data_IF_335076010475
#
_entry.id   IF_335076010475
#
_cell.length_a   1.000
_cell.length_b   1.000
_cell.length_c   1.000
_cell.angle_alpha   90.00
_cell.angle_beta   90.00
_cell.angle_gamma   90.00
#
_symmetry.space_group_name_H-M   'P 1'
#
loop_
_entity.id
_entity.type
_entity.pdbx_description
1 polymer ?
#
# COMPACT_ATOMS: atom_id res chain seq x y z
N UNK A 1 41.80 7.18 -30.77
CA UNK A 1 41.69 7.28 -29.62
C UNK A 1 40.81 6.87 -28.92
N UNK A 2 39.92 5.75 -28.28
CA UNK A 2 38.70 5.02 -28.20
C UNK A 2 39.55 4.93 -26.06
N UNK A 3 38.39 5.59 -25.96
CA UNK A 3 38.12 5.50 -23.98
C UNK A 3 37.50 4.29 -23.61
N UNK A 4 38.25 3.92 -23.15
CA UNK A 4 37.46 2.26 -22.59
C UNK A 4 36.95 2.65 -20.61
N UNK A 5 35.84 2.96 -20.74
CA UNK A 5 35.26 2.96 -19.85
C UNK A 5 34.90 1.63 -18.46
N UNK A 6 35.83 1.25 -17.81
CA UNK A 6 36.21 0.15 -17.06
C UNK A 6 34.74 0.14 -16.12
N UNK A 7 34.11 -0.91 -16.71
CA UNK A 7 32.67 -1.31 -15.62
C UNK A 7 33.70 -2.23 -14.17
N UNK A 8 33.77 -1.86 -13.90
CA UNK A 8 34.23 -2.63 -12.22
C UNK A 8 32.91 -3.80 -11.83
N UNK A 9 33.14 -4.41 -12.34
CA UNK A 9 32.45 -6.19 -12.12
C UNK A 9 32.13 -6.81 -10.96
N UNK A 10 30.93 -5.42 -10.03
CA UNK A 10 31.29 -6.14 -8.34
C UNK A 10 30.68 -7.46 -8.33
N UNK A 11 30.86 -8.50 -7.90
CA UNK A 11 30.48 -10.02 -7.95
C UNK A 11 29.31 -9.86 -7.43
N UNK A 12 28.01 -11.02 -7.69
CA UNK A 12 26.68 -11.13 -6.82
C UNK A 12 26.97 -11.51 -5.45
N UNK A 13 28.56 -11.93 -4.86
CA UNK A 13 29.04 -12.12 -3.86
C UNK A 13 29.29 -11.12 -3.03
N UNK A 14 29.51 -9.80 -3.68
CA UNK A 14 30.48 -8.82 -2.46
C UNK A 14 29.04 -8.52 -2.89
N UNK A 15 27.90 -7.94 -3.99
CA UNK A 15 26.26 -7.39 -3.53
C UNK A 15 25.75 -8.27 -1.99
N UNK A 16 25.95 -9.58 -2.08
CA UNK A 16 25.44 -10.09 -0.83
C UNK A 16 25.95 -10.28 0.68
N UNK A 17 27.30 -9.87 0.75
CA UNK A 17 28.73 -9.73 1.31
C UNK A 17 28.28 -7.77 1.84
N UNK A 18 27.53 -7.40 1.41
CA UNK A 18 27.66 -5.78 1.64
C UNK A 18 26.05 -5.72 2.02
N UNK A 19 25.36 -6.16 1.64
CA UNK A 19 23.54 -6.65 1.99
C UNK A 19 23.02 -8.00 3.13
N UNK A 20 24.52 -8.60 3.42
CA UNK A 20 24.49 -9.32 5.08
C UNK A 20 25.19 -8.29 5.81
N UNK A 21 25.71 -6.90 5.42
CA UNK A 21 26.31 -6.30 6.67
C UNK A 21 25.43 -4.91 7.05
N UNK A 22 24.32 -4.67 6.18
CA UNK A 22 24.12 -3.57 6.65
C UNK A 22 22.21 -3.42 6.77
N UNK A 23 21.53 -5.09 6.08
CA UNK A 23 20.07 -4.01 6.17
C UNK A 23 19.33 -5.51 6.42
N UNK A 24 19.87 -6.87 6.76
CA UNK A 24 19.87 -7.86 6.23
C UNK A 24 19.38 -8.35 7.64
N UNK A 25 20.58 -7.66 8.42
CA UNK A 25 20.65 -8.36 10.05
C UNK A 25 19.78 -7.86 10.58
N UNK A 26 19.00 -7.12 10.72
CA UNK A 26 17.74 -6.35 11.63
C UNK A 26 16.61 -7.34 11.82
N UNK A 27 15.89 -7.97 10.43
CA UNK A 27 14.95 -8.48 10.83
C UNK A 27 15.45 -9.83 11.02
N UNK A 28 16.28 -10.80 10.66
CA UNK A 28 17.19 -11.80 11.48
C UNK A 28 17.00 -11.71 12.99
N UNK A 29 17.47 -10.65 13.18
CA UNK A 29 18.12 -10.80 14.36
C UNK A 29 17.32 -10.77 16.23
N UNK A 30 16.12 -10.31 15.56
CA UNK A 30 14.99 -10.36 16.42
C UNK A 30 13.98 -11.42 16.41
N UNK A 31 14.12 -12.11 15.25
CA UNK A 31 13.70 -13.28 15.31
C UNK A 31 14.63 -14.60 16.34
N UNK A 32 15.72 -13.75 16.44
CA UNK A 32 16.89 -15.05 17.08
C UNK A 32 17.43 -14.92 18.55
N UNK A 33 16.34 -13.95 19.28
CA UNK A 33 16.49 -13.37 20.69
C UNK A 33 17.51 -12.58 20.42
N UNK A 34 17.94 -11.54 19.55
CA UNK A 34 19.19 -10.80 20.13
C UNK A 34 19.09 -9.34 21.04
N UNK A 35 20.06 -9.48 22.00
CA UNK A 35 19.88 -8.43 22.88
C UNK A 35 19.52 -6.87 22.39
N UNK A 36 19.15 -5.83 23.30
CA UNK A 36 18.64 -4.83 22.92
C UNK A 36 20.01 -3.97 22.49
N UNK A 37 21.17 -4.08 23.15
CA UNK A 37 22.58 -3.76 22.35
C UNK A 37 23.16 -3.59 21.14
N UNK A 38 22.68 -4.74 20.59
CA UNK A 38 22.62 -4.82 19.03
C UNK A 38 21.60 -3.74 18.32
N UNK A 39 20.22 -3.46 18.61
CA UNK A 39 19.64 -2.76 18.13
C UNK A 39 20.34 -1.53 18.03
N UNK A 40 21.21 -1.14 18.68
CA UNK A 40 21.95 0.02 18.43
C UNK A 40 22.81 0.55 16.77
N UNK A 41 23.40 -0.70 16.49
CA UNK A 41 23.77 -0.94 15.65
C UNK A 41 23.12 -0.26 14.08
N UNK A 42 21.86 -0.19 13.72
CA UNK A 42 21.06 -0.41 12.90
C UNK A 42 21.27 1.63 12.86
N UNK A 43 21.73 1.48 11.33
CA UNK A 43 22.43 3.03 10.71
C UNK A 43 21.17 3.42 10.50
N UNK A 44 21.44 4.92 10.97
CA UNK A 44 20.63 6.26 10.88
C UNK A 44 19.63 6.27 11.82
N UNK A 45 19.61 5.18 12.84
CA UNK A 45 18.93 5.09 14.31
C UNK A 45 18.68 6.68 14.73
N UNK A 46 18.08 7.07 15.65
CA UNK A 46 17.92 8.09 16.45
C UNK A 46 18.49 8.07 17.75
N UNK A 47 19.12 8.75 18.20
CA UNK A 47 20.18 8.17 19.95
C UNK A 47 19.00 8.56 20.73
N UNK A 48 18.32 9.49 20.59
CA UNK A 48 17.11 10.21 21.76
C UNK A 48 15.73 9.34 20.73
N UNK A 49 14.66 8.93 22.06
CA UNK A 49 13.33 8.44 21.85
C UNK A 49 12.91 9.31 21.22
N UNK A 50 12.63 9.31 20.04
CA UNK A 50 11.46 10.20 18.57
C UNK A 50 9.84 9.87 19.37
N UNK A 51 8.93 10.89 18.91
CA UNK A 51 7.26 10.54 19.32
C UNK A 51 6.66 10.46 18.01
N UNK A 52 6.36 9.53 17.21
CA UNK A 52 5.64 9.87 16.04
C UNK A 52 4.18 9.23 15.83
N UNK A 53 3.45 10.54 15.25
CA UNK A 53 1.59 9.96 15.14
C UNK A 53 2.03 9.57 14.08
N UNK A 54 0.71 8.38 13.97
CA UNK A 54 0.32 7.33 12.41
C UNK A 54 -0.78 7.73 12.39
N UNK A 55 -1.48 8.10 10.83
CA UNK A 55 -2.90 7.32 10.53
C UNK A 55 -2.93 6.89 9.23
N UNK A 56 -4.18 6.27 9.50
CA UNK A 56 -4.75 5.67 8.31
C UNK A 56 -6.04 5.79 7.95
N UNK A 57 -6.63 5.56 6.78
CA UNK A 57 -7.85 5.39 6.15
C UNK A 57 -8.35 4.60 7.45
N UNK A 58 -8.03 3.72 7.73
CA UNK A 58 -9.15 2.34 9.02
C UNK A 58 -8.62 1.09 8.78
N UNK A 59 -8.01 0.82 10.29
CA UNK A 59 -7.60 -0.67 10.50
C UNK A 59 -8.45 -1.57 10.37
N UNK A 60 -9.78 -1.46 9.73
CA UNK A 60 -10.29 -2.63 9.19
C UNK A 60 -9.92 -3.20 7.96
N UNK A 61 -9.36 -2.53 7.28
CA UNK A 61 -8.35 -2.68 6.14
C UNK A 61 -7.16 -3.49 6.29
N UNK A 62 -7.22 -4.72 5.49
CA UNK A 62 -5.69 -5.42 6.20
C UNK A 62 -4.80 -4.56 5.71
N UNK A 63 -4.35 -4.71 4.60
CA UNK A 63 -3.16 -3.25 4.11
C UNK A 63 -2.97 -2.13 5.40
N UNK A 64 -3.98 -1.48 6.22
CA UNK A 64 -3.71 -0.80 6.87
C UNK A 64 -3.37 -1.23 8.01
N UNK A 65 -3.83 -2.35 8.52
CA UNK A 65 -3.32 -3.15 9.59
C UNK A 65 -2.36 -3.92 9.41
N UNK A 66 -1.35 -4.11 8.41
CA UNK A 66 -0.45 -4.65 7.89
C UNK A 66 0.66 -3.38 8.40
N UNK A 67 0.13 -1.98 7.40
CA UNK A 67 0.89 -0.75 8.02
C UNK A 67 1.38 -0.24 8.95
N UNK A 68 0.52 -0.72 10.30
CA UNK A 68 0.03 -0.30 11.58
C UNK A 68 1.56 -1.42 12.39
N UNK A 69 1.45 -2.66 11.99
CA UNK A 69 2.48 -3.06 12.64
C UNK A 69 3.78 -3.10 11.73
N UNK A 70 3.73 -2.91 10.46
CA UNK A 70 5.32 -2.81 10.09
C UNK A 70 5.44 -1.10 11.08
N UNK A 71 5.20 -0.13 11.36
CA UNK A 71 5.54 1.16 11.51
C UNK A 71 5.74 0.89 13.02
N UNK A 72 5.22 -0.18 13.37
CA UNK A 72 5.44 -0.15 15.28
C UNK A 72 6.79 -0.99 14.96
N UNK A 73 6.86 -1.96 14.12
CA UNK A 73 8.13 -2.94 13.89
C UNK A 73 9.43 -1.78 13.59
N UNK A 74 9.79 -1.17 12.59
CA UNK A 74 10.07 0.07 12.28
C UNK A 74 10.64 1.08 13.36
N UNK A 75 9.57 1.52 13.62
CA UNK A 75 9.61 2.51 14.80
C UNK A 75 10.97 1.96 15.87
N UNK A 76 10.02 0.73 16.44
CA UNK A 76 11.12 -0.08 17.81
C UNK A 76 12.72 0.13 17.18
N UNK A 77 13.20 -0.37 15.83
CA UNK A 77 14.31 -0.39 15.28
C UNK A 77 15.00 0.91 15.02
N UNK A 78 14.46 1.91 14.93
CA UNK A 78 14.98 3.16 14.92
C UNK A 78 14.44 4.03 15.94
N UNK A 79 14.63 3.87 17.00
CA UNK A 79 13.98 4.18 18.50
C UNK A 79 12.73 5.69 18.58
N UNK A 80 11.92 4.94 17.85
CA UNK A 80 10.52 5.84 17.58
C UNK A 80 9.49 5.43 18.56
N UNK A 81 8.36 6.00 18.98
CA UNK A 81 7.81 5.33 19.60
C UNK A 81 6.26 6.15 18.88
N UNK A 82 5.37 4.74 18.17
CA UNK A 82 4.26 5.43 17.29
C UNK A 82 3.01 5.39 17.72
N UNK A 83 2.02 6.36 18.25
CA UNK A 83 1.02 6.92 18.13
C UNK A 83 0.27 6.72 17.48
N UNK A 84 -0.67 5.33 17.35
CA UNK A 84 -1.84 5.00 15.96
C UNK A 84 -2.99 6.06 16.27
N UNK A 85 -3.68 6.72 15.03
CA UNK A 85 -4.97 7.60 15.21
C UNK A 85 -5.72 6.75 13.80
N UNK A 86 -6.51 5.87 14.49
CA UNK A 86 -7.26 5.16 13.18
C UNK A 86 -8.62 6.24 12.64
N UNK A 87 -8.62 6.21 11.11
CA UNK A 87 -9.34 6.71 10.50
C UNK A 87 -11.08 5.53 10.40
N UNK A 88 -10.89 4.78 10.93
CA UNK A 88 -12.15 3.89 10.55
C UNK A 88 -12.76 3.62 9.43
N UNK A 89 -12.65 4.08 8.15
CA UNK A 89 -13.01 4.13 7.02
C UNK A 89 -14.31 5.07 6.83
N UNK A 90 -13.72 5.72 7.74
CA UNK A 90 -14.32 7.31 7.77
C UNK A 90 -14.17 8.92 7.87
N UNK A 91 -14.74 9.44 6.59
CA UNK A 91 -13.72 10.52 6.39
C UNK A 91 -13.84 12.14 7.67
N UNK A 92 -15.11 11.84 8.18
CA UNK A 92 -15.34 12.76 9.18
C UNK A 92 -14.95 11.95 10.36
N UNK A 93 -14.39 10.74 10.82
CA UNK A 93 -13.86 9.98 11.92
C UNK A 93 -12.19 10.59 11.59
N UNK A 94 -11.94 10.31 10.66
CA UNK A 94 -10.30 10.48 10.57
C UNK A 94 -9.92 11.79 10.28
N UNK A 95 -11.00 12.82 10.28
CA UNK A 95 -10.76 14.37 10.60
C UNK A 95 -10.77 14.76 12.08
N UNK A 96 -11.58 14.19 12.50
CA UNK A 96 -11.35 14.01 13.86
C UNK A 96 -10.22 13.72 14.99
N UNK A 97 -10.00 12.69 14.16
CA UNK A 97 -8.68 11.84 14.49
C UNK A 97 -7.36 12.75 14.22
N UNK A 98 -7.37 13.46 13.55
CA UNK A 98 -6.45 14.06 12.94
C UNK A 98 -6.39 15.93 13.67
N UNK A 99 -7.40 16.26 13.60
CA UNK A 99 -7.74 17.60 14.82
C UNK A 99 -7.08 17.43 15.52
N UNK A 100 -7.10 15.77 16.74
CA UNK A 100 -7.13 16.11 17.56
C UNK A 100 -5.29 15.61 17.79
N UNK A 101 -4.95 14.76 16.87
CA UNK A 101 -3.40 14.65 16.47
C UNK A 101 -2.68 15.80 16.63
N UNK A 102 -3.35 17.40 15.74
CA UNK A 102 -2.52 18.70 15.50
C UNK A 102 -2.64 19.27 16.91
N UNK A 103 -3.27 19.10 17.84
CA UNK A 103 -3.46 19.76 19.20
C UNK A 103 -2.42 19.50 19.87
N UNK A 104 -1.67 18.40 19.68
CA UNK A 104 -0.62 17.42 20.36
C UNK A 104 1.09 17.90 19.57
N UNK A 105 2.20 17.58 20.69
CA UNK A 105 3.50 17.96 20.05
C UNK A 105 3.87 16.57 19.64
N UNK A 106 4.53 16.16 18.38
CA UNK A 106 5.17 14.63 17.60
C UNK A 106 6.40 15.39 16.81
N UNK A 107 7.30 14.56 17.19
CA UNK A 107 8.44 15.18 16.30
C UNK A 107 8.39 14.95 14.69
N UNK A 108 7.95 13.82 14.32
CA UNK A 108 7.36 14.02 13.26
C UNK A 108 6.04 13.07 13.14
N UNK A 109 4.94 13.65 11.59
CA UNK A 109 3.88 12.65 11.30
C UNK A 109 3.31 12.20 10.47
N UNK A 110 3.10 10.63 9.93
CA UNK A 110 2.88 9.97 8.66
C UNK A 110 1.37 9.69 8.96
N UNK A 111 0.77 10.29 7.36
CA UNK A 111 -0.71 10.20 7.02
C UNK A 111 -1.22 9.62 5.96
N UNK A 112 -1.79 8.97 5.60
CA UNK A 112 -2.72 8.54 4.56
C UNK A 112 -3.95 8.75 4.60
N UNK A 113 -4.74 9.79 3.79
CA UNK A 113 -5.79 10.42 3.86
C UNK A 113 -6.76 9.30 3.27
N UNK A 114 -8.20 9.27 4.08
CA UNK A 114 -9.41 8.70 3.35
C UNK A 114 -9.35 9.37 2.24
N UNK A 115 -9.42 10.32 1.54
CA UNK A 115 -9.98 11.08 0.55
C UNK A 115 -8.78 12.46 0.20
N UNK A 116 -8.72 12.71 -0.56
CA UNK A 116 -7.87 14.17 -1.06
C UNK A 116 -8.52 15.31 -0.56
N UNK A 117 -8.05 16.28 -0.11
CA UNK A 117 -8.64 17.57 0.69
C UNK A 117 -9.07 17.48 1.53
N UNK A 118 -9.90 16.25 2.53
CA UNK A 118 -10.32 16.26 3.51
C UNK A 118 -9.60 16.39 4.75
N UNK A 119 -7.97 16.30 5.11
CA UNK A 119 -7.23 16.39 5.98
C UNK A 119 -6.18 17.62 5.95
N UNK A 120 -6.62 18.71 4.86
CA UNK A 120 -5.72 19.69 4.04
C UNK A 120 -5.35 20.66 5.43
N UNK A 121 -6.68 20.89 6.44
CA UNK A 121 -6.42 22.36 6.98
C UNK A 121 -5.88 21.70 8.03
N UNK A 122 -5.71 20.71 9.20
CA UNK A 122 -5.03 19.83 10.10
C UNK A 122 -3.73 19.60 9.92
N UNK A 123 -3.17 19.52 8.64
CA UNK A 123 -2.43 18.75 8.47
C UNK A 123 -1.04 19.92 8.00
N UNK A 124 -2.18 21.21 7.25
CA UNK A 124 -1.10 22.26 7.15
C UNK A 124 -0.71 23.44 8.60
N UNK A 125 -1.41 23.24 9.46
CA UNK A 125 -1.77 23.68 11.08
C UNK A 125 -0.13 22.63 11.57
N UNK A 126 0.24 21.41 11.90
CA UNK A 126 1.02 21.01 11.64
C UNK A 126 2.35 21.54 11.30
N UNK A 127 2.44 21.55 9.70
CA UNK A 127 3.35 22.00 9.01
C UNK A 127 3.83 23.62 9.23
N UNK A 128 2.94 24.05 9.63
CA UNK A 128 2.77 25.74 10.00
C UNK A 128 3.43 25.57 11.16
N UNK A 129 3.51 24.46 12.22
CA UNK A 129 4.01 24.05 13.69
C UNK A 129 5.39 23.88 13.27
N UNK A 130 5.64 23.37 12.52
CA UNK A 130 7.26 22.81 12.11
C UNK A 130 7.35 21.35 12.02
N UNK A 131 6.21 20.84 12.21
CA UNK A 131 6.10 19.40 12.32
C UNK A 131 6.48 19.05 10.86
N UNK A 132 7.27 17.87 10.69
CA UNK A 132 7.48 17.08 9.89
C UNK A 132 6.66 15.89 9.23
N UNK A 133 5.52 16.55 8.71
CA UNK A 133 4.69 15.41 7.58
C UNK A 133 5.04 14.55 6.48
N UNK A 134 4.88 13.38 7.12
CA UNK A 134 4.99 12.35 5.86
C UNK A 134 3.85 11.85 5.17
N UNK A 135 3.35 11.91 3.69
CA UNK A 135 2.22 11.85 3.37
C UNK A 135 2.48 10.60 2.75
N UNK A 136 1.18 9.80 2.98
CA UNK A 136 1.41 8.19 2.82
C UNK A 136 0.20 7.66 1.81
N UNK A 137 0.34 6.75 0.31
CA UNK A 137 -0.33 5.98 -0.13
C UNK A 137 -1.49 6.99 -0.94
N UNK A 138 -2.14 7.81 -0.19
CA UNK A 138 -3.39 8.56 -0.87
C UNK A 138 -2.95 9.98 0.01
N UNK A 139 -2.64 11.06 -1.20
CA UNK A 139 -2.76 12.69 -1.10
C UNK A 139 -3.44 12.96 -0.04
N UNK A 140 -2.83 13.69 1.10
CA UNK A 140 -3.52 14.87 1.59
C UNK A 140 -4.52 16.10 0.82
N UNK A 141 -3.44 16.34 -0.12
CA UNK A 141 -3.41 17.50 -1.37
C UNK A 141 -2.90 17.66 -2.40
N UNK A 142 -2.94 18.29 -3.43
CA UNK A 142 -1.97 17.98 -4.64
C UNK A 142 -0.02 18.60 -3.87
N UNK A 143 0.54 18.13 -4.53
CA UNK A 143 1.86 18.21 -3.89
C UNK A 143 2.92 19.51 -3.81
N UNK A 144 2.24 20.59 -4.65
CA UNK A 144 2.11 21.84 -5.04
C UNK A 144 1.53 22.90 -4.08
N UNK A 145 0.37 22.10 -3.73
CA UNK A 145 -0.53 22.92 -2.34
C UNK A 145 -0.33 22.68 -1.20
N UNK A 146 0.49 21.45 -0.70
CA UNK A 146 0.94 21.49 0.47
C UNK A 146 2.36 20.91 0.25
N UNK A 147 2.93 21.45 1.68
CA UNK A 147 4.29 21.25 1.75
C UNK A 147 4.95 20.18 2.62
N UNK A 148 4.25 19.42 2.65
CA UNK A 148 4.12 17.81 3.00
C UNK A 148 5.88 17.45 3.09
N UNK A 149 6.47 16.86 3.56
CA UNK A 149 8.53 16.20 3.84
C UNK A 149 8.27 15.41 2.42
N UNK A 150 7.58 14.17 2.32
CA UNK A 150 7.86 13.63 1.47
C UNK A 150 6.36 12.38 1.20
N UNK A 151 6.11 12.30 -0.03
CA UNK A 151 4.55 11.57 -0.44
C UNK A 151 5.26 10.16 -0.82
N UNK A 152 4.83 9.11 0.23
CA UNK A 152 5.12 7.87 0.34
C UNK A 152 4.35 6.91 -1.07
N UNK A 153 4.18 6.42 -1.88
CA UNK A 153 2.94 5.79 -2.57
C UNK A 153 3.29 4.55 -3.57
N UNK A 154 1.97 4.01 -3.77
CA UNK A 154 2.30 2.94 -4.98
C UNK A 154 2.19 3.43 -6.01
N UNK A 155 2.90 2.87 -7.67
CA UNK A 155 1.91 3.09 -8.34
C UNK A 155 0.91 2.57 -8.86
N UNK A 156 -0.51 3.18 -8.01
CA UNK A 156 -1.72 2.77 -8.45
C UNK A 156 -2.08 2.26 -9.89
N UNK A 157 -2.00 3.26 -10.60
CA UNK A 157 -1.97 3.04 -12.44
C UNK A 157 -1.67 1.75 -12.85
N UNK A 158 -0.56 1.58 -12.46
CA UNK A 158 0.47 0.03 -12.93
C UNK A 158 0.27 -1.13 -12.29
N UNK A 159 -0.69 -0.97 -10.89
CA UNK A 159 -1.72 -1.99 -10.18
C UNK A 159 -2.52 -2.21 -10.90
N UNK A 160 -3.45 -1.44 -10.99
CA UNK A 160 -5.00 -1.71 -11.81
C UNK A 160 -4.75 -2.05 -13.31
N UNK A 161 -3.81 -1.37 -13.95
CA UNK A 161 -3.32 -1.82 -15.20
C UNK A 161 -2.79 -3.39 -15.13
N UNK A 162 -1.66 -3.90 -14.50
CA UNK A 162 -1.05 -5.19 -14.61
C UNK A 162 -1.96 -6.21 -14.12
N UNK A 163 -2.85 -6.54 -13.16
CA UNK A 163 -4.23 -7.41 -12.47
C UNK A 163 -5.37 -7.35 -13.60
N UNK A 164 -5.45 -6.21 -14.15
CA UNK A 164 -6.49 -6.20 -15.42
C UNK A 164 -5.65 -6.77 -16.70
N UNK A 165 -4.29 -6.16 -17.08
CA UNK A 165 -4.22 -7.37 -18.39
C UNK A 165 -3.78 -8.56 -17.50
N UNK A 166 -3.85 -9.49 -16.69
CA UNK A 166 -3.60 -10.86 -16.17
C UNK A 166 -4.82 -11.29 -16.37
N UNK A 167 -6.20 -10.69 -16.10
CA UNK A 167 -7.24 -11.19 -16.36
C UNK A 167 -7.74 -11.45 -17.29
N UNK A 168 -7.29 -9.89 -18.26
CA UNK A 168 -7.68 -10.26 -20.04
C UNK A 168 -7.32 -11.32 -20.52
N UNK A 169 -5.61 -11.39 -20.67
CA UNK A 169 -4.56 -12.47 -21.17
C UNK A 169 -5.45 -14.22 -20.51
N UNK A 170 -5.95 -13.84 -19.35
CA UNK A 170 -6.66 -15.38 -18.85
C UNK A 170 -7.71 -15.49 -20.07
N UNK A 171 -8.73 -14.63 -20.17
CA UNK A 171 -9.65 -14.60 -21.17
C UNK A 171 -9.47 -14.70 -22.53
N UNK A 172 -8.25 -14.63 -22.80
CA UNK A 172 -7.84 -14.46 -24.25
C UNK A 172 -8.93 -13.52 -25.27
N UNK A 173 -8.17 -12.28 -24.64
CA UNK A 173 -9.04 -10.97 -24.75
C UNK A 173 -10.52 -10.70 -25.13
N UNK A 174 -11.27 -11.74 -24.29
CA UNK A 174 -12.79 -11.73 -24.99
C UNK A 174 -13.57 -11.98 -23.19
N UNK A 175 -14.67 -11.30 -23.30
CA UNK A 175 -15.25 -11.99 -22.32
C UNK A 175 -16.20 -10.56 -21.56
N UNK A 176 -17.02 -10.65 -20.16
CA UNK A 176 -18.16 -10.09 -19.68
C UNK A 176 -16.64 -9.27 -18.24
N UNK A 177 -16.52 -8.26 -17.88
CA UNK A 177 -15.88 -7.83 -16.77
C UNK A 177 -16.75 -6.90 -15.90
N UNK A 178 -16.35 -7.16 -15.06
CA UNK A 178 -16.96 -6.00 -13.33
C UNK A 178 -15.29 -5.38 -12.91
N UNK A 179 -15.41 -4.32 -12.59
CA UNK A 179 -14.62 -3.42 -11.63
C UNK A 179 -15.46 -2.93 -10.64
N UNK A 180 -15.05 -3.52 -9.57
CA UNK A 180 -15.40 -3.04 -8.12
C UNK A 180 -14.53 -1.90 -7.65
N UNK A 181 -14.96 -0.63 -7.22
CA UNK A 181 -14.20 0.35 -7.68
C UNK A 181 -14.28 0.65 -5.99
N UNK A 182 -12.91 1.22 -4.65
CA UNK A 182 -12.52 1.85 -3.78
C UNK A 182 -13.59 3.23 -3.62
N UNK A 183 -13.16 4.19 -2.70
CA UNK A 183 -14.18 5.35 -2.36
C UNK A 183 -13.59 6.19 -3.70
N UNK A 184 -14.35 7.15 -4.61
CA UNK A 184 -13.75 7.74 -5.49
C UNK A 184 -12.97 8.93 -5.37
N UNK A 185 -13.17 9.33 -3.72
CA UNK A 185 -12.23 10.23 -3.65
C UNK A 185 -11.21 10.26 -3.17
N UNK A 186 -10.12 8.82 -3.38
CA UNK A 186 -9.36 8.10 -2.98
C UNK A 186 -8.22 8.11 -3.66
N UNK A 187 -6.89 8.42 -3.91
CA UNK A 187 -6.19 8.79 -5.05
C UNK A 187 -5.62 7.43 -5.68
N UNK A 188 -5.81 6.46 -4.83
CA UNK A 188 -5.38 5.39 -4.87
C UNK A 188 -6.26 4.34 -6.04
N UNK A 189 -7.86 5.00 -5.50
CA UNK A 189 -8.94 3.86 -6.39
C UNK A 189 -9.14 4.63 -7.68
N UNK A 190 -8.81 5.81 -7.88
CA UNK A 190 -8.58 6.64 -9.25
C UNK A 190 -7.35 6.15 -9.95
N UNK A 191 -6.68 5.97 -9.43
CA UNK A 191 -4.99 5.33 -9.91
C UNK A 191 -5.57 3.89 -10.79
N UNK A 192 -6.00 3.32 -9.82
CA UNK A 192 -6.63 1.55 -10.05
C UNK A 192 -7.46 1.79 -11.06
N UNK A 193 -8.40 2.71 -11.30
CA UNK A 193 -9.56 2.52 -11.92
C UNK A 193 -8.77 3.39 -13.53
N UNK A 194 -8.03 4.16 -13.16
CA UNK A 194 -7.14 4.58 -14.85
C UNK A 194 -6.62 3.31 -15.34
N UNK A 195 -5.61 3.01 -14.69
CA UNK A 195 -5.25 1.50 -15.60
C UNK A 195 -6.19 0.24 -15.79
N UNK A 196 -7.10 0.11 -15.10
CA UNK A 196 -8.33 -0.74 -15.48
C UNK A 196 -8.91 -0.38 -17.10
N UNK A 197 -9.11 1.21 -17.30
CA UNK A 197 -9.66 1.51 -18.44
C UNK A 197 -8.66 1.45 -19.36
N UNK A 198 -7.67 1.89 -18.94
CA UNK A 198 -5.85 1.42 -19.93
C UNK A 198 -6.33 0.49 -20.49
N UNK A 199 -6.15 -0.20 -19.77
CA UNK A 199 -6.21 -2.12 -20.54
C UNK A 199 -7.41 -1.94 -21.48
N UNK A 200 -8.52 -2.11 -20.79
CA UNK A 200 -9.72 -2.99 -21.17
C UNK A 200 -9.94 -2.07 -22.51
N UNK A 201 -9.23 -0.32 -22.85
CA UNK A 201 -9.51 -0.02 -24.42
C UNK A 201 -8.83 -0.92 -25.41
N UNK A 202 -8.08 -1.64 -25.34
CA UNK A 202 -7.01 -2.04 -26.09
C UNK A 202 -7.43 -3.32 -26.28
N UNK A 203 -8.86 -3.69 -25.50
CA UNK A 203 -9.22 -5.30 -25.82
C UNK A 203 -10.53 -5.16 -26.27
N UNK A 204 -11.43 -4.86 -27.51
CA UNK A 204 -12.94 -4.59 -27.80
C UNK A 204 -13.78 -5.95 -27.72
N UNK A 205 -13.05 -6.83 -27.39
CA UNK A 205 -13.39 -8.18 -27.29
C UNK A 205 -13.90 -8.04 -25.72
N UNK A 206 -13.47 -7.34 -24.56
CA UNK A 206 -14.13 -7.32 -23.49
C UNK A 206 -15.27 -6.36 -22.94
N UNK A 207 -16.16 -6.88 -22.65
CA UNK A 207 -17.40 -5.95 -22.36
C UNK A 207 -17.20 -5.43 -20.71
N UNK A 208 -17.36 -4.12 -20.36
CA UNK A 208 -17.36 -3.67 -19.07
C UNK A 208 -18.80 -3.35 -18.96
N UNK A 209 -19.38 -4.49 -17.84
CA UNK A 209 -20.66 -4.53 -17.36
C UNK A 209 -21.32 -3.16 -16.18
N UNK A 210 -20.33 -3.19 -15.33
CA UNK A 210 -20.48 -2.19 -14.53
C UNK A 210 -19.21 -1.96 -13.85
N UNK A 211 -19.08 -0.55 -12.84
CA UNK A 211 -18.22 0.01 -12.07
C UNK A 211 -18.22 0.73 -10.96
N UNK A 212 -18.95 -0.12 -10.51
CA UNK A 212 -19.55 0.48 -8.82
C UNK A 212 -18.69 0.79 -8.24
N UNK A 213 -18.90 1.95 -7.08
CA UNK A 213 -17.47 2.04 -6.06
C UNK A 213 -18.74 1.41 -4.46
N UNK A 214 -17.77 0.78 -4.21
CA UNK A 214 -18.13 0.00 -2.86
C UNK A 214 -17.23 0.47 -1.62
N UNK A 215 -16.64 1.65 -1.72
CA UNK A 215 -15.73 2.73 -0.46
C UNK A 215 -15.39 2.02 0.65
N UNK A 216 -14.22 1.04 -0.30
CA UNK A 216 -13.69 -0.01 1.34
C UNK A 216 -14.28 -0.99 2.03
N UNK A 217 -15.25 -1.18 1.68
CA UNK A 217 -16.60 -1.42 2.55
C UNK A 217 -16.88 -2.71 2.23
N UNK A 218 -16.59 -4.21 3.23
CA UNK A 218 -16.87 -5.03 2.62
C UNK A 218 -18.51 -5.46 2.43
N UNK A 219 -18.87 -4.18 3.27
CA UNK A 219 -20.96 -4.78 3.57
C UNK A 219 -21.50 -4.27 2.37
N UNK A 220 -20.96 -3.15 1.75
CA UNK A 220 -21.72 -2.76 0.82
C UNK A 220 -21.03 -3.69 -0.62
N UNK A 221 -20.00 -4.30 -0.91
CA UNK A 221 -19.69 -5.31 -2.18
C UNK A 221 -20.47 -6.69 -1.69
N UNK A 222 -20.47 -7.03 -0.86
CA UNK A 222 -21.79 -8.09 -0.61
C UNK A 222 -23.03 -7.46 -1.29
N UNK A 223 -23.58 -6.48 -0.64
CA UNK A 223 -24.97 -6.02 -1.85
C UNK A 223 -25.12 -6.00 -2.87
N UNK A 224 -23.47 -5.09 -3.03
CA UNK A 224 -23.44 -5.45 -4.66
C UNK A 224 -23.06 -6.41 -5.36
N UNK A 225 -22.76 -7.47 -4.93
CA UNK A 225 -22.68 -8.64 -5.74
C UNK A 225 -23.51 -9.54 -5.57
N UNK A 226 -24.45 -9.47 -4.63
CA UNK A 226 -25.57 -10.24 -4.59
C UNK A 226 -26.52 -9.47 -6.08
N UNK A 227 -26.82 -8.28 -6.21
CA UNK A 227 -27.19 -7.32 -7.29
C UNK A 227 -26.69 -7.91 -8.83
N UNK A 228 -25.31 -7.71 -8.81
CA UNK A 228 -24.89 -8.34 -10.06
C UNK A 228 -24.75 -9.19 -10.34
N UNK A 229 -24.85 -10.28 -9.36
CA UNK A 229 -25.33 -11.96 -9.66
C UNK A 229 -26.83 -12.47 -10.21
N UNK A 230 -27.46 -11.57 -9.86
CA UNK A 230 -29.05 -11.78 -10.23
C UNK A 230 -28.87 -11.21 -11.36
N UNK A 231 -28.25 -9.87 -12.15
CA UNK A 231 -28.64 -8.57 -12.97
C UNK A 231 -27.73 -9.24 -13.94
N UNK A 232 -26.65 -10.00 -13.91
CA UNK A 232 -26.11 -10.36 -15.16
C UNK A 232 -25.47 -11.96 -14.81
N UNK A 233 -26.30 -12.41 -15.83
CA UNK A 233 -26.42 -13.88 -16.02
C UNK A 233 -24.76 -14.69 -16.13
N UNK A 234 -24.14 -13.71 -17.74
CA UNK A 234 -22.47 -13.69 -17.04
C UNK A 234 -22.05 -13.17 -17.45
N UNK A 235 -20.57 -13.37 -15.84
CA UNK A 235 -19.64 -12.21 -15.74
C UNK A 235 -18.37 -13.36 -16.11
N UNK A 236 -17.01 -12.66 -16.52
CA UNK A 236 -16.21 -13.99 -16.83
C UNK A 236 -14.89 -13.25 -15.76
N UNK A 237 -14.84 -12.76 -15.80
CA UNK A 237 -13.61 -11.31 -14.51
C UNK A 237 -14.34 -10.49 -13.52
N UNK A 238 -13.67 -10.74 -12.40
CA UNK A 238 -14.04 -9.15 -11.89
C UNK A 238 -12.62 -8.51 -11.26
N UNK A 239 -12.53 -7.51 -11.32
CA UNK A 239 -11.78 -6.53 -11.25
C UNK A 239 -11.72 -6.17 -9.81
N UNK A 240 -11.52 -5.91 -8.49
CA UNK A 240 -11.28 -4.90 -7.18
C UNK A 240 -10.60 -4.28 -6.84
N UNK A 241 -10.64 -3.18 -6.41
CA UNK A 241 -9.58 -2.26 -6.08
C UNK A 241 -8.62 -3.00 -4.71
N UNK A 242 -9.71 -3.42 -3.93
CA UNK A 242 -8.68 -3.99 -2.75
C UNK A 242 -8.91 -5.26 -2.63
N UNK A 243 -7.88 -6.59 -1.80
CA UNK A 243 -8.25 -8.07 -1.54
C UNK A 243 -9.63 -8.33 -0.90
N UNK A 244 -9.78 -7.32 0.73
CA UNK A 244 -10.74 -7.54 1.96
C UNK A 244 -11.99 -7.77 0.42
N UNK A 245 -12.35 -6.36 -0.25
CA UNK A 245 -13.67 -6.05 -1.31
C UNK A 245 -13.44 -7.82 -1.81
N UNK A 246 -12.56 -7.92 -2.67
CA UNK A 246 -12.33 -9.12 -3.71
C UNK A 246 -12.98 -10.82 -3.25
N UNK A 247 -12.50 -10.78 -1.64
CA UNK A 247 -12.47 -11.91 -0.32
C UNK A 247 -14.35 -11.94 -0.43
N UNK A 248 -14.74 -10.65 0.10
CA UNK A 248 -16.18 -10.74 0.10
C UNK A 248 -16.83 -10.83 -0.15
N UNK A 249 -16.59 -10.39 -2.35
CA UNK A 249 -17.48 -10.86 -3.63
C UNK A 249 -17.20 -12.12 -3.48
N UNK A 250 -16.39 -12.91 -3.42
CA UNK A 250 -15.94 -14.42 -3.37
C UNK A 250 -16.72 -15.26 -2.65
N UNK A 251 -17.22 -14.79 -1.39
CA UNK A 251 -17.91 -15.38 -0.26
C UNK A 251 -19.38 -15.25 -1.18
N UNK A 252 -20.14 -14.28 -1.46
CA UNK A 252 -21.15 -14.21 -2.28
C UNK A 252 -21.18 -15.14 -3.48
N UNK A 253 -20.27 -14.59 -4.17
CA UNK A 253 -20.11 -15.92 -5.56
C UNK A 253 -20.50 -17.20 -5.37
N UNK A 254 -19.74 -17.90 -3.97
CA UNK A 254 -19.87 -19.00 -3.33
C UNK A 254 -20.98 -19.71 -2.98
N UNK A 255 -22.12 -18.83 -2.08
CA UNK A 255 -23.11 -18.63 -1.72
C UNK A 255 -24.20 -18.94 -3.11
N UNK A 256 -23.77 -18.44 -4.14
CA UNK A 256 -24.48 -18.12 -5.20
C UNK A 256 -24.15 -19.71 -6.10
N UNK A 257 -23.72 -20.30 -5.79
CA UNK A 257 -22.78 -21.19 -6.96
C UNK A 257 -22.07 -20.65 -7.97
N UNK A 258 -21.51 -19.87 -8.21
CA UNK A 258 -20.90 -18.93 -9.47
C UNK A 258 -19.36 -18.47 -8.81
N UNK A 259 -18.54 -19.83 -8.55
CA UNK A 259 -17.16 -19.45 -8.50
C UNK A 259 -16.00 -19.57 -9.53
N UNK A 260 -17.18 -19.65 -10.41
CA UNK A 260 -16.54 -19.95 -12.23
C UNK A 260 -15.74 -18.00 -12.94
N UNK A 261 -16.28 -17.24 -12.05
CA UNK A 261 -15.65 -16.04 -12.09
C UNK A 261 -14.30 -15.73 -11.77
N UNK A 262 -13.04 -15.09 -12.41
CA UNK A 262 -12.04 -14.85 -12.36
C UNK A 262 -12.05 -13.76 -11.24
N UNK A 263 -11.46 -13.52 -10.10
CA UNK A 263 -10.94 -12.72 -9.18
C UNK A 263 -9.43 -11.97 -9.71
N UNK A 264 -9.72 -10.83 -9.31
CA UNK A 264 -8.11 -9.98 -9.56
C UNK A 264 -8.24 -9.28 -8.52
N UNK A 265 -7.69 -9.20 -7.76
CA UNK A 265 -7.49 -8.35 -6.62
C UNK A 265 -6.29 -6.91 -6.13
N UNK A 266 -6.04 -6.49 -5.38
CA UNK A 266 -4.75 -5.32 -5.06
C UNK A 266 -4.98 -5.35 -4.15
N UNK A 267 -3.29 -5.62 -3.56
CA UNK A 267 -2.42 -5.23 -1.98
C UNK A 267 -1.55 -6.47 -1.52
N UNK A 268 -2.26 -7.87 -2.53
CA UNK A 268 -1.74 -8.93 -2.40
C UNK A 268 -1.25 -9.62 -0.42
N UNK A 269 -2.39 -9.33 0.20
CA UNK A 269 -2.55 -9.47 1.77
C UNK A 269 -2.32 -10.79 1.92
N UNK A 270 -1.72 -11.09 3.14
CA UNK A 270 -1.94 -12.87 3.27
C UNK A 270 -3.10 -13.41 3.25
N UNK A 271 -3.96 -13.08 3.11
CA UNK A 271 -5.19 -14.00 3.13
C UNK A 271 -5.58 -14.12 1.62
N UNK A 272 -5.63 -12.70 0.55
CA UNK A 272 -5.59 -13.24 -0.96
C UNK A 272 -4.56 -13.55 -1.24
N UNK A 273 -3.42 -14.00 -0.87
CA UNK A 273 -2.12 -14.85 -1.62
C UNK A 273 -2.79 -15.87 -0.85
N UNK A 274 -3.10 -16.50 -0.17
CA UNK A 274 -3.82 -17.73 0.49
C UNK A 274 -4.82 -18.35 -0.91
N UNK A 275 -5.65 -16.96 -0.92
CA UNK A 275 -6.93 -17.33 -1.73
C UNK A 275 -6.01 -17.81 -3.48
N UNK A 276 -5.14 -16.89 -3.50
CA UNK A 276 -4.43 -17.26 -5.08
C UNK A 276 -3.56 -18.24 -4.86
N UNK A 277 -3.37 -19.40 -4.10
CA UNK A 277 -2.53 -20.31 -3.91
C UNK A 277 -3.64 -21.67 -4.20
N UNK A 278 -5.01 -21.26 -3.24
CA UNK A 278 -6.02 -22.41 -3.28
C UNK A 278 -6.90 -21.89 -4.61
N UNK A 279 -6.55 -21.28 -4.77
CA UNK A 279 -7.15 -21.17 -6.44
C UNK A 279 -9.27 -20.38 -6.04
N UNK A 280 -9.20 -19.51 -5.07
CA UNK A 280 -10.01 -18.68 -5.23
C UNK A 280 -9.85 -17.22 -5.60
N UNK A 281 -8.63 -16.83 -5.62
CA UNK A 281 -8.51 -15.83 -6.42
C UNK A 281 -7.83 -16.37 -7.50
N UNK A 282 -7.32 -15.46 -8.88
CA UNK A 282 -6.62 -15.81 -10.05
C UNK A 282 -5.11 -14.88 -10.03
N UNK A 283 -5.47 -13.56 -9.67
CA UNK A 283 -4.37 -12.87 -9.19
C UNK A 283 -4.76 -11.60 -8.01
N UNK A 284 -3.80 -10.82 -7.61
CA UNK A 284 -3.59 -9.91 -6.88
C UNK A 284 -2.29 -9.12 -7.25
N UNK A 285 -2.05 -8.22 -6.95
CA UNK A 285 -0.84 -7.32 -6.97
C UNK A 285 -0.50 -6.34 -5.54
N UNK A 286 0.78 -6.58 -5.43
CA UNK A 286 1.86 -6.17 -4.09
C UNK A 286 1.26 -4.27 -4.02
N UNK A 287 0.58 -4.08 -3.13
CA UNK A 287 0.49 -2.81 -2.53
C UNK A 287 1.55 -2.63 -1.64
N UNK A 288 3.05 -2.16 -1.89
CA UNK A 288 4.02 -2.58 -0.55
C UNK A 288 3.76 -1.91 0.88
N UNK A 289 2.45 -2.38 1.69
CA UNK A 289 2.36 -1.27 2.82
C UNK A 289 3.07 -1.45 3.76
N UNK A 290 4.79 -2.55 3.87
CA UNK A 290 5.15 -2.24 4.76
C UNK A 290 6.24 -1.59 4.47
N UNK A 291 6.87 -1.36 3.02
CA UNK A 291 7.96 -0.43 2.42
C UNK A 291 7.22 0.85 3.04
N UNK A 292 5.82 1.59 2.57
CA UNK A 292 5.28 2.43 2.77
C UNK A 292 5.42 2.99 4.33
N UNK A 293 4.98 2.54 5.27
CA UNK A 293 4.79 2.39 6.52
C UNK A 293 6.51 2.80 7.43
N UNK A 294 7.36 1.57 6.60
CA UNK A 294 8.92 1.47 7.04
C UNK A 294 9.60 3.03 6.73
N UNK A 295 9.22 3.04 5.66
CA UNK A 295 9.75 4.17 4.78
C UNK A 295 9.49 5.43 5.28
N UNK A 296 8.16 5.20 5.98
CA UNK A 296 7.46 6.57 6.60
C UNK A 296 8.89 6.86 8.03
N UNK A 297 8.71 5.50 8.71
CA UNK A 297 9.77 6.00 9.79
C UNK A 297 11.24 6.35 9.22
N UNK A 298 11.71 5.92 8.41
CA UNK A 298 13.03 6.42 7.91
C UNK A 298 12.78 7.73 7.49
N UNK A 299 11.67 8.12 6.85
CA UNK A 299 12.03 9.23 6.53
C UNK A 299 11.51 10.32 7.47
N UNK A 300 10.99 10.60 8.42
CA UNK A 300 10.80 11.05 9.22
C UNK A 300 11.60 11.22 11.07
N UNK A 301 12.46 9.96 10.91
CA UNK A 301 13.85 10.19 11.43
C UNK A 301 15.13 11.02 10.69
N UNK A 302 15.48 10.80 9.52
CA UNK A 302 15.84 11.60 8.93
C UNK A 302 15.54 13.13 9.00
N UNK A 303 14.31 13.18 8.64
CA UNK A 303 13.63 14.75 8.77
C UNK A 303 14.18 15.45 9.89
N UNK A 304 14.04 14.85 11.18
CA UNK A 304 14.24 15.10 12.69
C UNK A 304 15.56 15.55 12.64
N UNK A 305 16.66 14.17 12.50
CA UNK A 305 17.97 13.97 13.18
C UNK A 305 18.69 14.49 12.47
N UNK A 306 18.48 14.71 10.68
CA UNK A 306 19.01 15.58 9.67
C UNK A 306 19.13 16.80 9.88
N UNK A 307 17.87 17.49 10.64
CA UNK A 307 17.16 18.64 10.03
C UNK A 307 17.10 19.31 8.51
N UNK A 308 16.63 17.64 7.89
CA UNK A 308 16.07 17.79 6.62
C UNK A 308 14.99 18.85 6.11
N UNK A 309 15.03 19.37 5.38
CA UNK A 309 13.75 20.25 4.84
C UNK A 309 12.98 19.29 4.05
N UNK A 310 11.71 19.66 3.40
CA UNK A 310 10.78 19.42 2.21
C UNK A 310 11.42 19.53 1.03
N UNK A 311 11.63 18.19 0.15
CA UNK A 311 12.11 18.34 -0.73
C UNK A 311 14.10 18.20 -0.96
N UNK A 312 14.79 18.27 -0.17
CA UNK A 312 16.33 18.16 0.17
C UNK A 312 16.51 16.92 0.85
N UNK A 313 17.76 16.07 0.39
CA UNK A 313 17.74 14.86 0.87
C UNK A 313 17.12 13.74 0.59
N UNK A 314 15.86 14.31 1.01
CA UNK A 314 14.48 13.24 0.67
C UNK A 314 13.83 13.43 -0.32
N UNK A 315 13.18 12.83 -1.72
CA UNK A 315 12.76 13.01 -2.98
C UNK A 315 11.59 13.70 -2.31
N UNK A 316 10.56 14.59 -3.04
CA UNK A 316 9.61 15.38 -2.50
C UNK A 316 8.36 14.18 -2.58
N UNK A 317 8.48 12.97 -3.76
CA UNK A 317 7.73 11.89 -3.97
C UNK A 317 8.58 10.49 -4.22
N UNK A 318 8.16 9.42 -3.63
CA UNK A 318 8.95 7.81 -3.72
C UNK A 318 7.76 7.25 -4.25
N UNK A 319 7.71 6.83 -5.48
CA UNK A 319 6.60 6.18 -5.81
C UNK A 319 7.40 4.56 -5.88
N UNK A 320 6.58 3.40 -5.52
CA UNK A 320 6.93 2.43 -5.34
C UNK A 320 6.38 1.18 -6.16
N UNK A 321 6.33 0.07 -6.40
CA UNK A 321 5.78 -1.11 -7.28
C UNK A 321 5.60 -2.17 -6.78
N UNK A 322 5.41 -3.36 -6.91
CA UNK A 322 4.79 -4.35 -6.66
C UNK A 322 4.75 -5.49 -7.56
N UNK A 323 5.33 -6.51 -7.59
CA UNK A 323 4.43 -8.04 -8.70
C UNK A 323 3.66 -8.35 -8.55
N UNK A 324 2.57 -8.39 -9.85
CA UNK A 324 1.63 -9.62 -9.94
C UNK A 324 1.74 -10.75 -9.23
N UNK A 325 0.94 -10.84 -8.07
CA UNK A 325 0.87 -12.62 -7.17
C UNK A 325 0.02 -12.93 -7.93
N UNK A 326 0.58 -14.40 -8.54
CA UNK A 326 -0.18 -15.73 -9.04
C UNK A 326 0.38 -16.69 -8.39
N UNK A 327 -0.43 -18.07 -8.85
CA UNK A 327 0.38 -19.55 -7.98
C UNK A 327 1.37 -19.71 -8.29
N UNK A 328 2.16 -18.99 -9.10
CA UNK A 328 3.69 -19.68 -9.18
C UNK A 328 4.47 -18.68 -8.42
N UNK A 329 4.24 -17.67 -7.74
CA UNK A 329 4.85 -16.77 -6.91
C UNK A 329 4.51 -16.62 -5.67
N UNK A 330 3.21 -17.09 -5.04
CA UNK A 330 2.43 -16.78 -4.00
C UNK A 330 3.13 -16.88 -2.78
N UNK A 331 3.81 -18.36 -2.77
CA UNK A 331 4.30 -18.99 -1.42
C UNK A 331 5.65 -17.74 -1.29
N UNK A 332 6.40 -17.58 -2.34
CA UNK A 332 7.29 -15.98 -2.15
C UNK A 332 6.66 -14.79 -1.51
N UNK A 333 5.86 -14.25 -1.96
CA UNK A 333 5.32 -13.22 -1.60
C UNK A 333 4.92 -13.64 -0.26
N UNK A 334 4.28 -14.28 -0.19
CA UNK A 334 3.76 -14.56 1.42
C UNK A 334 5.08 -14.58 3.07
N UNK A 335 5.93 -15.25 2.25
CA UNK A 335 7.11 -15.39 3.08
C UNK A 335 7.97 -14.11 3.03
N UNK A 336 7.89 -13.14 2.18
CA UNK A 336 8.25 -11.59 2.20
C UNK A 336 7.44 -10.64 3.23
N UNK A 337 6.22 -10.66 3.05
CA UNK A 337 4.93 -9.94 4.23
C UNK A 337 5.54 -10.55 5.46
N UNK A 338 5.66 -11.88 5.56
CA UNK A 338 5.54 -12.08 7.08
C UNK A 338 6.85 -11.96 7.77
N UNK A 339 7.92 -11.34 6.91
CA UNK A 339 9.68 -10.63 7.14
C UNK A 339 9.08 -9.50 6.85
N UNK A 340 8.54 -8.58 6.81
CA UNK A 340 8.35 -6.89 6.33
C UNK A 340 9.03 -6.82 5.67
N UNK A 341 9.34 -7.29 4.66
CA UNK A 341 10.35 -6.87 3.23
C UNK A 341 9.77 -6.49 2.51
N UNK A 342 8.42 -6.58 2.63
CA UNK A 342 6.94 -5.41 1.12
C UNK A 342 6.28 -5.41 1.54
#
# INVERSE_FOLDING_TARGET
MVNTFGTSAHSRRDFIKAATAGAAGAGLFSALGMSPAMAQEVAGRSETPLRAAFSNAGLQATWCAQGKQAAEYWGKLFNVEVTWFDGQLDAVKQRAAIDNMASQKWDFVAIQAFGIGTLTQPVQKMIDAGTPVIDMDTLIAPLDKINVHTFLAPDNEFMGASVTQALVAKLGGKGKMIMTQGALGHTGAQGRAKGFNTVVKQYPGIEVLDTQPADWDVTKVARLWETYLTKYPQIDAAFFHNDDMALAAYNVMKARNRTNILIGGVDAMPPAINAVMDGRMFATVRNPSCRIHGGAIIAGVAAVTAGEKPGSGIPKSIVTDGPVVTKENAAGMLWMQDHFLI
#
